data_IF_267389115201
#
_entry.id   IF_267389115201
#
_cell.length_a   1.000
_cell.length_b   1.000
_cell.length_c   1.000
_cell.angle_alpha   90.00
_cell.angle_beta   90.00
_cell.angle_gamma   90.00
#
_symmetry.space_group_name_H-M   'P 1'
#
loop_
_entity.id
_entity.type
_entity.pdbx_description
1 polymer ?
#
# COMPACT_ATOMS: atom_id res chain seq x y z
N UNK A 1 25.59 -27.93 8.01
CA UNK A 1 25.35 -27.45 6.90
C UNK A 1 25.61 -25.95 6.55
N UNK A 2 25.81 -25.63 5.66
CA UNK A 2 26.79 -24.54 5.20
C UNK A 2 25.54 -23.56 5.28
N UNK A 3 25.82 -22.58 6.46
CA UNK A 3 24.90 -21.04 6.73
C UNK A 3 24.65 -20.21 5.40
N UNK A 4 25.22 -20.70 4.02
CA UNK A 4 25.09 -19.46 3.23
C UNK A 4 23.72 -19.34 2.82
N UNK A 5 23.40 -17.60 3.15
CA UNK A 5 22.40 -17.51 2.56
C UNK A 5 22.74 -16.92 0.83
N UNK A 6 22.14 -17.26 0.27
CA UNK A 6 21.52 -17.19 -1.18
C UNK A 6 21.83 -15.55 -1.52
N UNK A 7 22.30 -15.21 -2.33
CA UNK A 7 22.43 -13.92 -2.95
C UNK A 7 21.16 -13.28 -3.50
N UNK A 8 20.45 -12.21 -3.54
CA UNK A 8 19.36 -11.45 -4.06
C UNK A 8 19.08 -11.70 -5.64
N UNK A 9 20.31 -12.02 -5.76
CA UNK A 9 20.62 -12.17 -7.17
C UNK A 9 20.10 -13.29 -7.89
N UNK A 10 20.26 -14.61 -6.96
CA UNK A 10 20.20 -15.93 -7.15
C UNK A 10 18.07 -16.25 -7.23
N UNK A 11 17.51 -15.33 -6.91
CA UNK A 11 16.06 -15.07 -6.85
C UNK A 11 15.39 -14.73 -8.22
N UNK A 12 15.05 -15.73 -8.97
CA UNK A 12 14.25 -15.20 -9.94
C UNK A 12 12.89 -14.76 -9.83
N UNK A 13 12.70 -13.24 -10.81
CA UNK A 13 11.63 -12.49 -10.56
C UNK A 13 10.66 -12.81 -11.52
N UNK A 14 9.49 -13.54 -11.49
CA UNK A 14 8.57 -13.87 -12.02
C UNK A 14 7.48 -13.62 -12.05
N UNK A 15 6.10 -13.87 -12.41
CA UNK A 15 4.77 -13.65 -12.07
C UNK A 15 4.65 -15.04 -12.05
N UNK A 16 5.32 -16.44 -12.58
CA UNK A 16 4.53 -17.61 -12.47
C UNK A 16 4.67 -18.15 -10.79
N UNK A 17 3.74 -18.97 -10.75
CA UNK A 17 3.74 -19.75 -9.17
C UNK A 17 4.99 -20.66 -9.10
N UNK A 18 5.74 -20.51 -7.44
CA UNK A 18 6.56 -21.02 -7.57
C UNK A 18 6.55 -22.19 -7.26
N UNK A 19 7.70 -23.48 -7.14
CA UNK A 19 7.33 -24.93 -6.76
C UNK A 19 7.29 -25.58 -5.01
N UNK A 20 6.17 -24.71 -4.41
CA UNK A 20 5.93 -24.76 -3.17
C UNK A 20 5.25 -25.38 -2.63
N UNK A 21 5.01 -26.08 -1.40
CA UNK A 21 3.94 -27.00 -0.63
C UNK A 21 2.57 -26.49 -0.56
N UNK A 22 2.80 -25.18 -0.74
CA UNK A 22 1.12 -23.75 -0.60
C UNK A 22 1.37 -23.13 -1.54
N UNK A 23 0.25 -22.16 -1.75
CA UNK A 23 -0.40 -21.18 -2.52
C UNK A 23 -1.72 -20.43 -2.01
N UNK A 24 -1.10 -18.93 -1.74
CA UNK A 24 -2.14 -18.29 -1.31
C UNK A 24 -3.26 -17.60 -2.42
N UNK A 25 -4.56 -17.27 -2.06
CA UNK A 25 -5.43 -16.36 -3.07
C UNK A 25 -4.92 -15.13 -3.02
N UNK A 26 -4.58 -14.76 -2.21
CA UNK A 26 -4.38 -13.14 -2.02
C UNK A 26 -3.98 -12.36 -0.68
N UNK A 27 -4.49 -11.43 -0.60
CA UNK A 27 -4.55 -11.08 0.87
C UNK A 27 -6.41 -11.33 1.44
N UNK A 28 -6.26 -11.36 2.74
CA UNK A 28 -7.48 -11.59 3.16
C UNK A 28 -7.92 -10.29 4.40
N UNK A 29 -7.53 -9.96 5.07
CA UNK A 29 -6.82 -8.73 6.31
C UNK A 29 -5.54 -8.61 6.68
N UNK A 30 -5.58 -7.26 7.09
CA UNK A 30 -4.51 -6.58 8.07
C UNK A 30 -5.17 -6.63 9.37
N UNK A 31 -4.51 -6.64 10.54
CA UNK A 31 -4.89 -6.53 11.73
C UNK A 31 -3.89 -5.77 12.55
N UNK A 32 -4.12 -4.48 12.70
CA UNK A 32 -3.77 -3.45 13.32
C UNK A 32 -3.76 -3.41 14.90
N UNK A 33 -2.83 -2.71 16.02
CA UNK A 33 -3.27 -2.49 17.00
C UNK A 33 -3.61 -1.35 17.15
N UNK A 34 -4.60 -0.32 17.66
CA UNK A 34 -4.85 0.88 17.74
C UNK A 34 -4.90 1.37 18.97
N UNK A 35 -5.04 2.79 19.07
CA UNK A 35 -5.43 3.29 20.22
C UNK A 35 -6.59 2.98 21.03
N UNK A 36 -7.68 3.88 20.58
CA UNK A 36 -9.04 4.19 20.75
C UNK A 36 -10.12 3.87 19.73
N UNK A 37 -11.19 3.52 19.99
CA UNK A 37 -11.83 3.73 18.88
C UNK A 37 -12.58 4.87 18.21
N UNK A 38 -12.26 6.25 18.69
CA UNK A 38 -12.54 7.61 18.40
C UNK A 38 -11.85 7.72 17.31
N UNK A 39 -10.62 7.81 17.70
CA UNK A 39 -9.36 8.34 16.83
C UNK A 39 -9.41 7.19 15.40
N UNK A 40 -9.58 6.07 15.81
CA UNK A 40 -9.11 5.04 14.70
C UNK A 40 -10.30 5.25 13.65
N UNK A 41 -11.54 5.32 14.09
CA UNK A 41 -12.96 6.00 13.22
C UNK A 41 -12.99 6.94 12.92
N UNK A 42 -12.16 8.07 13.58
CA UNK A 42 -12.11 9.60 12.87
C UNK A 42 -10.82 9.13 11.09
N UNK A 43 -10.12 8.82 11.42
CA UNK A 43 -8.99 8.96 10.55
C UNK A 43 -9.67 7.60 9.65
N UNK A 44 -9.76 6.52 9.17
CA UNK A 44 -10.14 5.61 8.49
C UNK A 44 -10.92 5.48 7.63
N UNK A 45 -12.45 5.60 8.75
CA UNK A 45 -13.71 6.50 8.41
C UNK A 45 -14.20 7.56 8.00
N UNK A 46 -13.90 8.49 8.59
CA UNK A 46 -14.46 9.79 8.44
C UNK A 46 -13.42 10.42 7.71
N UNK A 47 -11.64 9.85 7.60
CA UNK A 47 -10.90 10.86 6.68
C UNK A 47 -10.51 10.42 5.34
N UNK A 48 -10.32 8.81 5.30
CA UNK A 48 -10.14 8.31 4.35
C UNK A 48 -11.69 7.44 3.92
N UNK A 49 -12.33 7.43 4.44
CA UNK A 49 -14.08 7.04 3.78
C UNK A 49 -13.82 5.29 3.77
N UNK A 50 -13.41 4.98 4.19
CA UNK A 50 -13.54 3.58 4.16
C UNK A 50 -14.23 2.91 5.23
N UNK A 51 -15.56 2.14 4.72
CA UNK A 51 -16.70 2.13 5.49
C UNK A 51 -16.12 0.80 7.12
N UNK A 52 -16.70 1.66 8.46
CA UNK A 52 -16.29 0.58 9.29
C UNK A 52 -17.94 -0.62 9.46
N UNK A 53 -17.63 -1.99 8.37
CA UNK A 53 -18.46 -3.12 8.00
C UNK A 53 -18.87 -3.62 9.19
N UNK A 54 -17.74 -3.61 10.39
CA UNK A 54 -18.19 -4.60 11.75
C UNK A 54 -17.60 -4.05 12.78
N UNK A 55 -18.02 -4.77 13.81
CA UNK A 55 -17.63 -4.05 15.50
C UNK A 55 -18.14 -5.48 16.00
N UNK A 56 -17.09 -5.65 17.11
CA UNK A 56 -17.18 -6.92 17.69
C UNK A 56 -16.46 -6.45 19.16
N UNK A 57 -16.74 -7.47 20.40
CA UNK A 57 -15.30 -7.67 21.33
C UNK A 57 -14.70 -8.44 20.83
N UNK A 58 -12.63 -8.34 20.82
CA UNK A 58 -12.27 -8.85 20.85
C UNK A 58 -12.51 -10.66 21.61
N UNK A 59 -11.86 -11.65 20.58
CA UNK A 59 -12.87 -12.67 21.14
C UNK A 59 -11.20 -13.13 22.24
N UNK A 60 -10.03 -12.76 22.20
CA UNK A 60 -9.07 -13.35 22.55
C UNK A 60 -8.90 -12.64 24.75
N UNK A 61 -9.42 -10.92 23.77
CA UNK A 61 -9.42 -10.09 25.28
C UNK A 61 -10.49 -9.28 25.29
N UNK A 62 -11.67 -9.19 25.71
CA UNK A 62 -12.95 -8.40 25.78
C UNK A 62 -12.78 -7.28 25.96
N UNK A 63 -11.64 -6.58 26.96
CA UNK A 63 -11.19 -5.74 26.74
C UNK A 63 -11.19 -4.36 25.74
N UNK A 64 -10.89 -5.23 24.49
CA UNK A 64 -10.61 -5.05 23.59
C UNK A 64 -11.59 -4.97 22.62
N UNK A 65 -11.97 -4.16 21.59
CA UNK A 65 -12.93 -3.34 20.48
C UNK A 65 -11.71 -4.01 19.18
N UNK A 66 -12.83 -4.90 18.39
CA UNK A 66 -12.26 -5.36 16.87
C UNK A 66 -12.90 -4.80 16.01
N UNK A 67 -12.69 -3.43 15.00
CA UNK A 67 -13.12 -2.63 14.22
C UNK A 67 -12.74 -3.29 13.22
N UNK A 68 -13.24 -3.83 11.93
CA UNK A 68 -13.35 -3.50 10.36
C UNK A 68 -13.58 -2.84 9.44
N UNK A 69 -12.58 -2.51 8.74
CA UNK A 69 -12.97 -1.43 7.72
C UNK A 69 -12.78 -1.86 6.32
N UNK A 70 -13.78 -2.07 5.09
CA UNK A 70 -13.68 -2.10 4.53
C UNK A 70 -12.63 -1.02 3.40
N UNK A 71 -11.40 -1.48 2.62
CA UNK A 71 -10.93 -0.80 1.65
C UNK A 71 -11.23 -0.39 0.70
N UNK A 72 -12.11 -1.29 -0.13
CA UNK A 72 -13.14 -0.65 -1.26
C UNK A 72 -12.74 -1.61 -2.45
N UNK A 73 -12.06 -2.53 -2.19
CA UNK A 73 -11.66 -3.38 -3.21
C UNK A 73 -12.28 -5.05 -2.54
N UNK A 74 -12.90 -4.83 -1.79
CA UNK A 74 -13.07 -5.97 -0.61
C UNK A 74 -12.47 -6.86 0.36
N UNK A 75 -11.07 -6.35 0.24
CA UNK A 75 -10.13 -6.84 1.24
C UNK A 75 -10.56 -5.86 2.55
N UNK A 76 -10.26 -6.23 3.93
CA UNK A 76 -10.56 -5.90 5.19
C UNK A 76 -9.31 -5.07 6.18
N UNK A 77 -9.29 -4.21 6.56
CA UNK A 77 -8.15 -3.57 7.49
C UNK A 77 -8.85 -3.27 8.69
N UNK A 78 -8.37 -4.65 9.87
CA UNK A 78 -8.98 -4.63 11.41
C UNK A 78 -7.85 -4.05 12.19
N UNK A 79 -8.48 -3.63 13.08
CA UNK A 79 -7.85 -3.07 14.39
C UNK A 79 -8.73 -3.33 15.87
N UNK A 80 -7.59 -3.69 16.78
CA UNK A 80 -8.01 -3.95 18.36
C UNK A 80 -7.64 -3.13 19.23
N UNK A 81 -8.43 -1.64 19.56
CA UNK A 81 -8.34 -0.54 19.88
C UNK A 81 -9.10 -1.15 21.34
N UNK A 82 -8.28 -0.39 21.95
CA UNK A 82 -9.01 0.31 23.61
C UNK A 82 -8.94 1.51 24.47
N UNK A 83 -10.08 1.89 24.81
CA UNK A 83 -10.10 3.31 25.08
C UNK A 83 -9.22 3.76 26.29
N UNK A 84 -8.64 3.38 26.73
CA UNK A 84 -7.48 3.04 27.71
C UNK A 84 -6.45 3.50 27.32
N UNK A 85 -6.00 3.57 26.14
CA UNK A 85 -5.07 3.72 25.47
C UNK A 85 -5.15 5.46 24.46
N UNK A 86 -3.62 6.04 25.20
CA UNK A 86 -4.08 7.22 24.36
C UNK A 86 -3.32 7.26 22.70
N UNK A 87 -3.64 7.82 21.69
CA UNK A 87 -2.89 8.42 20.49
C UNK A 87 -1.38 9.05 20.87
N UNK A 88 -0.78 8.23 19.65
CA UNK A 88 0.62 8.64 20.12
C UNK A 88 1.25 8.81 18.36
N UNK A 89 1.31 10.12 17.59
CA UNK A 89 1.18 10.93 16.33
C UNK A 89 2.83 10.66 16.07
N UNK A 90 3.72 10.28 16.98
CA UNK A 90 5.24 10.08 16.55
C UNK A 90 5.66 9.01 15.78
N UNK A 91 6.32 9.22 14.85
CA UNK A 91 6.77 7.77 14.02
C UNK A 91 6.82 6.25 14.95
N UNK A 92 6.23 5.79 14.01
CA UNK A 92 6.44 4.37 14.15
C UNK A 92 7.69 3.25 14.85
N UNK A 93 8.15 2.96 15.68
CA UNK A 93 9.50 2.12 15.40
C UNK A 93 9.64 1.03 14.30
N UNK A 94 10.17 1.64 12.91
CA UNK A 94 10.33 0.07 12.35
C UNK A 94 11.43 -0.29 12.37
N UNK A 95 11.54 -1.56 12.77
CA UNK A 95 12.37 -2.14 12.67
C UNK A 95 12.68 -3.63 12.11
N UNK A 96 13.13 -4.92 12.31
CA UNK A 96 12.81 -5.74 11.01
C UNK A 96 11.14 -6.84 11.82
N UNK A 97 10.51 -6.70 10.68
CA UNK A 97 9.16 -7.85 11.14
C UNK A 97 8.43 -6.84 11.40
N UNK A 98 8.94 -5.51 11.57
CA UNK A 98 7.62 -4.66 12.12
C UNK A 98 6.71 -3.50 10.39
N UNK A 99 5.86 -3.49 10.27
CA UNK A 99 4.95 -3.07 8.94
C UNK A 99 5.69 -1.40 8.91
N UNK A 100 5.91 -1.16 8.05
CA UNK A 100 6.48 0.19 7.79
C UNK A 100 5.19 1.50 7.16
N UNK A 101 4.52 0.54 6.59
CA UNK A 101 3.46 1.61 5.77
C UNK A 101 2.36 0.72 5.68
N UNK A 102 1.06 1.09 5.38
CA UNK A 102 -0.09 0.37 4.46
C UNK A 102 -0.29 1.22 3.19
N UNK A 103 -0.14 0.66 2.61
CA UNK A 103 -0.59 1.49 0.92
C UNK A 103 -2.23 1.38 0.55
N UNK A 104 -2.76 1.76 0.27
CA UNK A 104 -4.35 1.84 -0.24
C UNK A 104 -4.32 2.60 -1.71
N UNK A 105 -5.24 2.01 -2.32
CA UNK A 105 -5.75 2.34 -3.74
C UNK A 105 -6.53 3.20 -3.61
N UNK A 106 -5.99 4.91 -4.33
CA UNK A 106 -6.83 5.71 -5.00
C UNK A 106 -7.39 5.68 -5.99
N UNK A 107 -8.71 7.01 -6.39
CA UNK A 107 -8.70 6.92 -7.67
C UNK A 107 -7.89 8.25 -8.03
N UNK A 108 -7.05 7.90 -9.43
CA UNK A 108 -6.44 8.89 -10.30
C UNK A 108 -7.19 9.94 -10.49
N UNK A 109 -8.01 10.24 -10.99
CA UNK A 109 -9.07 11.39 -11.08
C UNK A 109 -8.98 12.01 -9.96
N UNK A 110 -9.32 11.59 -8.73
CA UNK A 110 -9.70 11.83 -7.58
C UNK A 110 -7.84 12.59 -6.80
N UNK A 111 -7.30 11.71 -7.41
CA UNK A 111 -5.44 12.45 -7.05
C UNK A 111 -5.13 13.75 -6.49
N UNK A 112 -5.36 14.73 -7.03
CA UNK A 112 -5.26 16.22 -6.74
C UNK A 112 -5.88 16.56 -5.29
N UNK A 113 -7.38 16.34 -5.41
CA UNK A 113 -8.51 16.78 -4.88
C UNK A 113 -8.07 16.08 -3.30
N UNK A 114 -7.76 14.54 -3.33
CA UNK A 114 -7.63 14.11 -2.19
C UNK A 114 -6.19 14.47 -1.57
N UNK A 115 -4.87 14.77 -2.02
CA UNK A 115 -3.77 15.24 -1.50
C UNK A 115 -4.38 16.57 -1.37
N UNK A 116 -5.58 17.90 -1.88
CA UNK A 116 -5.70 19.02 -1.45
C UNK A 116 -6.39 19.22 -0.05
N UNK A 117 -7.26 17.72 0.05
CA UNK A 117 -8.08 17.58 1.18
C UNK A 117 -7.25 17.14 2.25
N UNK A 118 -6.40 16.53 2.53
CA UNK A 118 -5.22 15.87 3.18
C UNK A 118 -4.50 16.70 4.18
N UNK A 119 -4.53 18.11 3.27
CA UNK A 119 -3.32 19.69 3.11
C UNK A 119 -4.63 20.34 4.35
N UNK A 120 -5.38 20.65 3.87
CA UNK A 120 -6.46 21.08 4.70
C UNK A 120 -7.24 20.49 5.73
N UNK A 121 -7.76 19.00 5.86
CA UNK A 121 -8.61 18.46 6.64
C UNK A 121 -7.60 17.54 7.96
N UNK A 122 -6.65 17.65 7.52
CA UNK A 122 -6.01 16.37 7.85
C UNK A 122 -4.96 16.99 8.30
N UNK A 123 -3.37 16.02 8.41
CA UNK A 123 -2.26 16.11 8.83
C UNK A 123 -0.93 16.95 7.96
N UNK A 124 -1.49 17.03 6.59
CA UNK A 124 -0.98 17.17 5.17
C UNK A 124 -0.41 15.86 4.77
N UNK A 125 0.04 15.87 3.67
CA UNK A 125 1.00 14.77 2.77
C UNK A 125 2.28 14.95 2.17
N UNK A 126 3.41 14.21 1.62
CA UNK A 126 4.47 14.30 0.87
C UNK A 126 3.57 13.61 -0.57
N UNK A 127 4.13 14.16 -1.56
CA UNK A 127 3.68 13.47 -2.58
C UNK A 127 4.99 13.53 -3.56
N UNK A 128 4.73 12.40 -4.34
CA UNK A 128 6.45 11.31 -4.96
C UNK A 128 5.82 10.78 -6.26
N UNK A 129 6.30 10.90 -7.45
CA UNK A 129 6.54 10.32 -8.73
C UNK A 129 7.57 8.93 -7.96
N UNK A 130 6.59 7.89 -7.80
CA UNK A 130 7.97 6.59 -7.99
C UNK A 130 8.30 5.52 -9.09
N UNK A 131 8.10 6.68 -10.24
CA UNK A 131 8.35 5.96 -11.80
C UNK A 131 7.12 5.33 -12.20
N UNK A 132 6.66 4.33 -11.53
CA UNK A 132 5.60 2.82 -12.19
C UNK A 132 4.77 3.79 -11.57
N UNK A 133 4.26 4.59 -10.23
CA UNK A 133 2.79 4.69 -9.46
C UNK A 133 3.06 6.39 -8.54
N UNK A 134 2.18 7.02 -8.69
CA UNK A 134 1.91 8.08 -7.81
C UNK A 134 1.53 7.72 -6.18
N UNK A 135 2.34 8.63 -5.23
CA UNK A 135 1.81 8.34 -3.93
C UNK A 135 2.09 9.69 -3.02
N UNK A 136 0.79 9.38 -2.20
CA UNK A 136 0.53 10.55 -1.12
C UNK A 136 1.12 9.94 0.42
N UNK A 137 1.91 10.32 1.00
CA UNK A 137 2.25 9.78 2.26
C UNK A 137 1.92 10.72 3.65
N UNK A 138 0.93 9.85 4.12
CA UNK A 138 0.50 11.27 5.94
C UNK A 138 0.84 10.09 6.89
N UNK A 139 -0.07 10.10 7.90
CA UNK A 139 0.17 9.62 9.08
C UNK A 139 -1.29 9.19 9.65
N UNK A 140 -1.65 8.26 10.23
CA UNK A 140 -2.41 8.30 11.29
C UNK A 140 -2.32 8.63 12.39
N UNK A 141 -3.51 8.38 13.57
CA UNK A 141 -2.95 9.02 14.60
C UNK A 141 -2.23 8.23 15.71
N UNK A 142 -2.14 7.34 15.27
CA UNK A 142 -0.83 5.94 15.65
C UNK A 142 0.89 6.52 15.26
N UNK A 143 0.86 7.60 14.36
CA UNK A 143 2.08 7.59 13.80
C UNK A 143 2.42 6.39 12.79
N UNK A 144 1.64 5.69 12.65
CA UNK A 144 1.85 4.67 11.14
C UNK A 144 1.62 5.47 9.70
N UNK A 145 2.43 5.17 9.16
CA UNK A 145 2.80 5.92 7.81
C UNK A 145 1.40 5.07 6.79
N UNK A 146 0.87 5.95 6.67
CA UNK A 146 -0.10 5.56 5.69
C UNK A 146 0.05 6.24 3.71
N UNK A 147 0.59 5.07 3.38
CA UNK A 147 0.31 5.76 1.10
C UNK A 147 -1.12 5.57 1.12
N UNK A 148 -1.29 6.48 0.29
CA UNK A 148 -2.25 6.36 -0.99
C UNK A 148 -2.06 6.38 -2.55
N UNK A 149 -1.66 5.45 -3.06
CA UNK A 149 -1.14 4.98 -4.08
C UNK A 149 -1.92 4.96 -5.21
N UNK A 150 -1.83 5.44 -6.96
CA UNK A 150 -2.57 5.21 -7.64
C UNK A 150 -1.25 4.89 -8.80
N UNK A 151 -1.68 3.54 -9.38
CA UNK A 151 -0.95 3.31 -10.68
C UNK A 151 -1.28 4.39 -11.77
N UNK A 152 -0.11 4.69 -12.88
CA UNK A 152 -0.06 5.45 -13.91
C UNK A 152 -1.11 5.06 -15.26
N UNK A 153 -1.14 3.93 -15.43
CA UNK A 153 -2.08 2.84 -16.19
C UNK A 153 -3.05 2.47 -15.04
N UNK A 154 -4.29 2.46 -15.99
CA UNK A 154 -5.37 1.06 -15.88
C UNK A 154 -5.38 -0.33 -15.72
N UNK A 155 -4.10 -1.04 -15.07
CA UNK A 155 -3.67 -2.43 -14.81
C UNK A 155 -4.81 -3.33 -14.54
N UNK A 156 -4.88 -4.25 -14.45
CA UNK A 156 -6.16 -4.96 -14.10
C UNK A 156 -5.24 -5.44 -12.57
N UNK A 157 -5.90 -5.94 -11.80
CA UNK A 157 -5.40 -6.16 -10.05
C UNK A 157 -4.89 -8.03 -10.82
N UNK A 158 -5.34 -8.46 -11.19
CA UNK A 158 -4.97 -10.27 -11.59
C UNK A 158 -4.11 -10.57 -12.49
N UNK A 159 -2.98 -9.14 -13.19
CA UNK A 159 -2.41 -9.06 -14.06
C UNK A 159 -1.40 -7.96 -13.85
N UNK A 160 -1.77 -7.49 -12.51
CA UNK A 160 -0.64 -6.42 -12.39
C UNK A 160 0.76 -6.97 -11.94
N UNK A 161 0.97 -8.42 -11.08
CA UNK A 161 2.45 -9.30 -10.98
C UNK A 161 2.90 -9.44 -12.36
N UNK A 162 2.17 -10.11 -13.24
CA UNK A 162 2.50 -10.16 -14.88
C UNK A 162 3.64 -8.66 -15.48
N UNK A 163 2.06 -7.80 -15.35
CA UNK A 163 3.20 -6.32 -15.61
C UNK A 163 4.70 -5.64 -14.88
N UNK A 164 4.77 -5.99 -13.52
CA UNK A 164 5.74 -5.67 -13.25
C UNK A 164 6.67 -6.74 -13.02
N UNK A 165 6.99 -7.59 -13.37
CA UNK A 165 7.86 -9.17 -13.58
C UNK A 165 8.43 -8.64 -14.68
N UNK A 166 7.38 -8.70 -15.91
CA UNK A 166 8.17 -8.09 -17.61
C UNK A 166 8.27 -7.10 -17.40
N UNK A 167 7.90 -5.74 -16.54
CA UNK A 167 9.05 -4.47 -16.43
C UNK A 167 10.11 -4.54 -15.85
N UNK A 168 10.51 -5.28 -14.68
CA UNK A 168 11.81 -5.61 -14.10
C UNK A 168 12.74 -6.44 -15.15
N UNK A 169 12.26 -7.12 -15.95
CA UNK A 169 13.25 -7.63 -16.73
C UNK A 169 13.71 -6.80 -17.74
N UNK A 170 12.97 -6.14 -18.76
CA UNK A 170 12.92 -5.25 -19.80
C UNK A 170 13.97 -3.79 -18.35
N UNK A 171 13.57 -3.47 -17.28
CA UNK A 171 14.28 -2.49 -16.65
C UNK A 171 16.23 -3.20 -16.32
N UNK A 172 16.58 -4.12 -16.28
CA UNK A 172 17.85 -5.10 -16.32
C UNK A 172 18.14 -5.17 -17.20
N UNK A 173 17.45 -5.39 -18.82
CA UNK A 173 18.39 -5.32 -19.59
C UNK A 173 18.24 -3.89 -20.28
N UNK A 174 17.89 -2.90 -19.86
CA UNK A 174 17.83 -1.24 -20.49
C UNK A 174 18.96 -0.85 -18.84
N UNK A 175 19.69 -2.04 -18.02
CA UNK A 175 20.71 -1.35 -17.04
C UNK A 175 20.53 -0.06 -16.20
N UNK A 176 18.77 0.16 -16.03
CA UNK A 176 18.24 1.19 -15.44
C UNK A 176 18.67 0.82 -13.88
N UNK A 177 18.71 1.53 -12.92
CA UNK A 177 18.96 1.65 -11.66
C UNK A 177 17.57 1.16 -10.86
N UNK A 178 16.44 2.01 -11.09
CA UNK A 178 14.72 1.96 -11.03
C UNK A 178 13.85 1.69 -12.11
N UNK A 179 12.78 1.21 -11.59
CA UNK A 179 12.13 1.04 -12.66
C UNK A 179 10.91 2.22 -13.05
N UNK A 180 11.09 3.03 -14.14
CA UNK A 180 10.27 4.07 -14.46
C UNK A 180 9.33 3.86 -15.53
N UNK A 181 8.68 4.75 -16.18
CA UNK A 181 7.23 5.21 -16.62
C UNK A 181 7.57 4.00 -18.41
N UNK A 182 9.18 4.09 -18.88
CA UNK A 182 9.14 3.79 -20.19
C UNK A 182 9.29 2.28 -19.66
N UNK A 183 9.67 1.47 -18.73
CA UNK A 183 9.41 -0.13 -18.47
C UNK A 183 8.09 -0.47 -18.65
N UNK A 184 7.24 0.11 -17.75
CA UNK A 184 5.78 0.17 -18.15
C UNK A 184 5.34 -0.17 -18.81
N UNK A 185 5.47 0.76 -19.86
CA UNK A 185 4.95 1.12 -21.09
C UNK A 185 5.46 -0.29 -21.96
N UNK A 186 6.98 -0.49 -21.68
CA UNK A 186 7.19 -1.23 -23.04
C UNK A 186 6.45 -2.88 -22.51
N UNK A 187 6.10 -2.86 -21.24
CA UNK A 187 5.54 -4.13 -21.08
C UNK A 187 4.13 -4.42 -21.00
N UNK A 188 3.80 -3.40 -21.16
CA UNK A 188 2.28 -3.44 -21.47
C UNK A 188 2.28 -3.53 -22.80
N UNK A 189 2.89 -3.13 -23.70
CA UNK A 189 3.12 -3.37 -25.26
C UNK A 189 3.18 -4.91 -25.33
N UNK A 190 4.54 -5.57 -25.02
CA UNK A 190 4.92 -7.04 -24.82
C UNK A 190 3.94 -7.71 -24.53
N UNK A 191 2.78 -7.53 -23.51
CA UNK A 191 2.01 -8.12 -23.26
C UNK A 191 0.92 -8.01 -23.83
N UNK A 192 0.55 -7.11 -24.50
CA UNK A 192 -0.61 -7.01 -25.45
C UNK A 192 -1.85 -6.32 -24.73
N UNK A 193 -1.12 -5.44 -23.91
CA UNK A 193 -2.39 -4.68 -23.11
C UNK A 193 -2.51 -3.00 -24.08
N UNK A 194 -3.71 -3.43 -24.05
CA UNK A 194 -4.53 -1.60 -24.24
C UNK A 194 -5.20 -1.36 -22.88
N UNK A 195 -4.31 -0.69 -22.48
CA UNK A 195 -4.61 0.03 -20.98
C UNK A 195 -4.74 1.54 -21.09
N UNK A 196 -5.66 2.42 -20.62
CA UNK A 196 -5.51 3.93 -20.70
C UNK A 196 -4.02 4.08 -19.33
N UNK A 197 -3.75 5.28 -19.74
CA UNK A 197 -2.81 5.98 -18.78
C UNK A 197 -3.20 7.57 -18.56
N UNK A 198 -3.24 7.67 -17.37
CA UNK A 198 -3.66 8.73 -16.63
C UNK A 198 -3.13 9.79 -16.55
N UNK A 199 -3.75 10.81 -16.12
CA UNK A 199 -3.46 12.50 -16.73
C UNK A 199 -3.16 12.85 -15.28
N UNK A 200 -1.91 12.27 -14.83
CA UNK A 200 -1.42 12.56 -13.51
C UNK A 200 -0.56 13.54 -13.40
N UNK A 201 -0.39 14.89 -12.10
CA UNK A 201 0.61 15.49 -12.39
C UNK A 201 1.67 15.48 -12.13
N UNK A 202 2.50 16.31 -12.17
CA UNK A 202 4.15 16.40 -12.02
C UNK A 202 4.50 16.43 -10.71
N UNK A 203 5.20 15.31 -9.61
CA UNK A 203 5.70 15.40 -8.76
C UNK A 203 7.12 14.98 -8.53
N UNK A 204 7.98 15.25 -7.14
CA UNK A 204 9.11 15.55 -6.93
C UNK A 204 9.71 13.27 -7.17
N UNK A 205 10.43 13.29 -7.52
CA UNK A 205 11.06 12.11 -7.38
C UNK A 205 12.42 11.72 -6.57
N UNK A 206 11.48 10.66 -5.49
CA UNK A 206 12.52 10.67 -4.42
C UNK A 206 11.83 9.64 -3.28
N UNK A 207 12.70 9.11 -2.12
CA UNK A 207 12.51 8.70 -0.99
C UNK A 207 12.24 9.46 -0.11
N UNK A 208 11.00 9.74 1.00
CA UNK A 208 10.81 10.39 1.75
C UNK A 208 9.88 9.99 2.57
N UNK A 209 9.55 9.49 3.72
CA UNK A 209 8.70 9.31 4.80
C UNK A 209 8.72 10.02 5.89
#
# INVERSE_FOLDING_TARGET
MSNRRRQADDFEITADLPDSPMHTTGTDHITLIGSNTEDTVEFYRDILGMPLVLRQPNLDDPSQTHLFFDTGDGRIVTFFVNEDRDSDPRPQRTGVGAVHHLSFSIDPEEFVEIRETLNEEWRGCNEFDRGIFHSLYTQDHNGLVIELSTDKWAIPDDRRGEVLATAQRIREEDGADFAEERHIEQALDELGMDVEKYDLPDADTGSGV
#
